data_IF_907911468985
#
_entry.id   IF_907911468985
#
_cell.length_a   1.000
_cell.length_b   1.000
_cell.length_c   1.000
_cell.angle_alpha   90.00
_cell.angle_beta   90.00
_cell.angle_gamma   90.00
#
_symmetry.space_group_name_H-M   'P 1'
#
loop_
_entity.id
_entity.type
_entity.pdbx_description
1 polymer ?
#
# COMPACT_ATOMS: atom_id res chain seq x y z
N UNK A 1 1.40 15.19 -0.42
CA UNK A 1 -0.05 13.83 -0.18
C UNK A 1 -1.02 14.55 -0.42
N UNK A 2 -1.60 15.74 -0.09
CA UNK A 2 -2.49 16.81 -0.26
C UNK A 2 -2.82 16.76 -1.55
N UNK A 3 -1.63 16.73 -2.51
CA UNK A 3 -2.00 16.84 -3.78
C UNK A 3 -2.59 16.29 -4.28
N UNK A 4 -2.40 14.44 -3.62
CA UNK A 4 -3.57 13.42 -4.35
C UNK A 4 -4.75 13.46 -4.18
N UNK A 5 -5.15 13.73 -3.28
CA UNK A 5 -6.60 14.59 -2.68
C UNK A 5 -7.18 15.50 -3.30
N UNK A 6 -6.39 16.57 -3.99
CA UNK A 6 -6.53 17.59 -4.70
C UNK A 6 -6.95 17.02 -5.97
N UNK A 7 -5.99 16.53 -6.80
CA UNK A 7 -5.89 15.48 -8.20
C UNK A 7 -7.16 14.91 -8.34
N UNK A 8 -7.21 14.43 -7.29
CA UNK A 8 -8.51 12.90 -7.54
C UNK A 8 -9.22 13.56 -6.20
N UNK A 9 -10.70 14.23 -6.15
CA UNK A 9 -11.82 13.96 -4.54
C UNK A 9 -12.14 12.73 -4.49
N UNK A 10 -12.33 12.70 -3.22
CA UNK A 10 -12.69 11.33 -3.08
C UNK A 10 -11.96 9.78 -3.21
N UNK A 11 -10.46 10.23 -3.50
CA UNK A 11 -10.01 9.09 -3.81
C UNK A 11 -10.07 7.40 -2.69
N UNK A 12 -10.10 8.87 -1.65
CA UNK A 12 -9.72 7.38 0.02
C UNK A 12 -11.33 7.05 0.20
N UNK A 13 -12.68 7.03 -0.89
CA UNK A 13 -13.63 6.82 -0.08
C UNK A 13 -14.33 6.35 -0.87
N UNK A 14 -13.43 4.87 -1.38
CA UNK A 14 -14.19 3.83 -2.29
C UNK A 14 -13.10 2.46 -1.90
N UNK A 15 -13.80 1.49 -1.10
CA UNK A 15 -13.04 0.77 -0.79
C UNK A 15 -12.47 -0.41 -2.26
N UNK A 16 -12.63 -0.60 -3.24
CA UNK A 16 -12.29 -0.65 -4.49
C UNK A 16 -11.10 -0.12 -4.68
N UNK A 17 -10.55 1.02 -4.72
CA UNK A 17 -9.45 2.13 -5.19
C UNK A 17 -8.38 1.35 -4.74
N UNK A 18 -7.23 1.41 -5.16
CA UNK A 18 -5.76 0.48 -4.99
C UNK A 18 -4.87 1.33 -5.63
N UNK A 19 -4.25 1.86 -4.32
CA UNK A 19 -2.86 2.66 -3.74
C UNK A 19 -1.27 2.14 -4.02
N UNK A 20 -0.13 2.65 -4.87
CA UNK A 20 0.97 1.93 -4.98
C UNK A 20 2.14 3.10 -4.45
N UNK A 21 2.80 2.53 -4.12
CA UNK A 21 4.30 2.90 -3.71
C UNK A 21 4.95 2.26 -4.24
N UNK A 22 5.96 2.29 -5.17
CA UNK A 22 6.59 1.78 -5.99
C UNK A 22 7.91 1.72 -5.81
N UNK A 23 8.53 2.62 -4.84
CA UNK A 23 9.92 3.20 -4.50
C UNK A 23 9.75 3.91 -2.89
N UNK A 24 8.89 2.53 -2.23
CA UNK A 24 9.14 2.43 -0.41
C UNK A 24 10.18 2.96 0.14
N UNK A 25 10.88 3.75 0.83
CA UNK A 25 11.67 4.05 1.87
C UNK A 25 11.41 3.31 2.90
N UNK A 26 10.75 4.24 3.84
CA UNK A 26 10.35 4.16 5.47
C UNK A 26 9.06 3.41 5.44
N UNK A 27 8.41 3.68 4.56
CA UNK A 27 6.30 3.03 4.43
C UNK A 27 5.95 3.93 4.77
N UNK A 28 6.02 5.32 5.26
CA UNK A 28 5.53 6.57 5.67
C UNK A 28 4.20 6.61 4.90
N UNK A 29 4.68 6.99 3.56
CA UNK A 29 3.64 7.18 2.73
C UNK A 29 2.19 6.46 2.41
N UNK A 30 2.56 4.95 2.48
CA UNK A 30 1.54 3.46 2.67
C UNK A 30 0.88 4.05 3.90
N UNK A 31 1.69 4.34 5.08
CA UNK A 31 0.83 4.13 6.03
C UNK A 31 0.20 5.35 6.22
N UNK A 32 0.16 6.39 5.71
CA UNK A 32 -0.48 7.68 5.92
C UNK A 32 -1.97 7.29 4.93
N UNK A 33 -1.87 6.57 3.54
CA UNK A 33 -2.73 6.54 3.14
C UNK A 33 -3.94 4.94 3.84
N UNK A 34 -3.24 4.09 4.09
CA UNK A 34 -3.54 3.40 5.26
C UNK A 34 -4.83 3.68 6.45
N UNK A 35 -3.92 5.18 6.98
CA UNK A 35 -4.87 6.22 8.20
C UNK A 35 -5.80 6.63 7.16
N UNK A 36 -5.89 7.05 6.20
CA UNK A 36 -6.91 8.10 4.97
C UNK A 36 -8.00 7.25 4.65
N UNK A 37 -7.66 6.25 4.40
CA UNK A 37 -8.77 4.65 3.89
C UNK A 37 -9.59 4.56 5.38
N UNK A 38 -8.94 4.18 6.73
CA UNK A 38 -9.66 3.59 7.60
C UNK A 38 -10.77 4.80 8.63
N UNK A 39 -10.15 6.12 8.08
CA UNK A 39 -10.65 7.09 8.52
C UNK A 39 -12.24 7.70 7.84
N UNK A 40 -11.90 7.18 6.65
CA UNK A 40 -13.27 7.67 5.53
C UNK A 40 -14.26 6.72 5.74
N UNK A 41 -15.19 8.11 6.30
CA UNK A 41 -16.74 7.59 6.87
C UNK A 41 -17.74 6.23 6.05
N UNK A 42 -17.17 6.62 4.24
CA UNK A 42 -17.46 5.51 3.43
C UNK A 42 -17.09 4.51 3.86
N UNK A 43 -15.69 4.29 3.68
CA UNK A 43 -15.47 2.96 4.29
C UNK A 43 -15.13 2.38 5.14
N UNK A 44 -16.25 3.30 6.60
CA UNK A 44 -16.14 2.77 7.26
C UNK A 44 -17.70 2.35 7.54
N UNK A 45 -18.71 2.46 7.04
CA UNK A 45 -19.64 1.72 6.67
C UNK A 45 -19.99 0.80 6.05
N UNK A 46 -19.04 1.05 5.04
CA UNK A 46 -18.91 -0.68 4.22
C UNK A 46 -18.35 -1.17 5.22
N UNK A 47 -17.42 -1.33 5.53
CA UNK A 47 -16.68 -1.90 6.83
C UNK A 47 -16.44 -1.37 8.57
N UNK A 48 -17.71 -1.62 8.90
CA UNK A 48 -17.78 -1.33 10.60
C UNK A 48 -17.08 -2.10 11.05
N UNK A 49 -16.70 -3.14 11.44
CA UNK A 49 -15.74 -3.68 12.28
C UNK A 49 -13.99 -3.51 11.90
N UNK A 50 -13.28 -2.37 12.76
CA UNK A 50 -12.25 -1.93 12.59
C UNK A 50 -11.01 -2.94 12.20
N UNK A 51 -10.96 -4.45 12.72
CA UNK A 51 -10.22 -5.42 12.51
C UNK A 51 -10.28 -6.03 11.04
N UNK A 52 -11.31 -5.92 10.53
CA UNK A 52 -11.79 -6.86 9.33
C UNK A 52 -11.74 -5.57 8.44
N UNK A 53 -12.10 -3.69 8.81
CA UNK A 53 -11.52 -2.57 8.08
C UNK A 53 -10.37 -2.50 7.61
N UNK A 54 -8.93 -2.79 8.34
CA UNK A 54 -7.63 -3.00 8.75
C UNK A 54 -6.99 -4.05 7.51
N UNK A 55 -7.62 -4.92 7.63
CA UNK A 55 -7.43 -6.14 6.94
C UNK A 55 -7.80 -5.96 5.52
N UNK A 56 -9.17 -5.40 5.15
CA UNK A 56 -9.48 -5.43 3.92
C UNK A 56 -8.51 -4.00 3.06
N UNK A 57 -8.01 -2.81 3.67
CA UNK A 57 -7.27 -2.04 3.13
C UNK A 57 -5.72 -2.73 2.77
N UNK A 58 -5.19 -3.36 3.87
CA UNK A 58 -4.03 -4.56 3.95
C UNK A 58 -3.57 -4.78 3.03
N UNK A 59 -4.62 -5.78 2.31
CA UNK A 59 -4.50 -6.97 1.26
C UNK A 59 -5.45 -5.96 0.36
N UNK A 60 -6.18 -5.43 -0.19
CA UNK A 60 -6.51 -4.77 -1.08
C UNK A 60 -6.69 -3.99 -1.80
N UNK A 61 -6.04 -2.77 -0.84
CA UNK A 61 -6.31 -1.57 -1.32
C UNK A 61 -4.59 -0.86 -1.15
N UNK A 62 -3.62 -1.29 -0.62
CA UNK A 62 -2.76 -0.74 -0.58
C UNK A 62 -1.02 -1.57 -0.95
N UNK A 63 -0.19 -1.17 -1.94
CA UNK A 63 0.84 -1.43 -2.60
C UNK A 63 1.67 -1.15 -2.63
N UNK A 64 3.36 -2.03 -2.62
CA UNK A 64 4.32 -1.68 -2.64
C UNK A 64 5.57 -2.10 -3.05
N UNK A 65 6.36 -1.51 -3.70
CA UNK A 65 7.95 -2.42 -3.95
C UNK A 65 9.01 -1.23 -2.92
N UNK A 66 10.02 -1.90 -2.76
CA UNK A 66 10.65 -1.63 -2.28
C UNK A 66 12.50 -2.21 -2.92
N UNK A 67 13.49 -1.48 -3.23
CA UNK A 67 14.60 -1.37 -4.25
C UNK A 67 15.53 -2.85 -3.42
N UNK A 68 15.60 -2.54 -2.14
CA UNK A 68 16.69 -3.81 -1.48
C UNK A 68 15.61 -3.83 0.05
N UNK A 69 16.49 -5.44 -0.28
CA UNK A 69 16.46 -6.08 1.32
C UNK A 69 16.43 -5.38 2.51
N UNK A 70 17.07 -4.28 2.79
CA UNK A 70 17.32 -3.94 3.89
C UNK A 70 16.23 -2.89 4.22
N UNK A 71 15.79 -2.25 2.98
CA UNK A 71 14.65 -1.04 2.64
C UNK A 71 13.35 -1.72 2.81
N UNK A 72 13.56 -2.96 2.52
CA UNK A 72 12.50 -3.86 2.47
C UNK A 72 11.68 -3.97 4.03
N UNK A 73 12.63 -4.62 4.29
CA UNK A 73 12.23 -4.70 5.72
C UNK A 73 12.30 -3.24 6.82
N UNK A 74 12.65 -2.53 7.13
CA UNK A 74 12.30 -1.06 7.25
C UNK A 74 10.84 -0.91 6.94
N UNK A 75 10.44 -0.53 5.68
CA UNK A 75 9.00 -0.47 5.54
C UNK A 75 8.37 -1.53 5.82
N UNK A 76 8.23 -2.77 5.58
CA UNK A 76 7.08 -3.39 6.25
C UNK A 76 7.04 -3.53 7.44
N UNK A 77 8.63 -3.69 8.24
CA UNK A 77 8.21 -3.27 9.83
C UNK A 77 7.61 -2.33 10.34
N UNK A 78 7.96 -0.94 9.65
CA UNK A 78 7.48 0.31 9.61
C UNK A 78 5.46 0.19 9.64
N UNK A 79 5.04 -0.78 8.77
CA UNK A 79 3.97 -0.66 7.81
C UNK A 79 2.94 -2.10 9.03
N UNK A 80 3.12 -2.79 9.03
CA UNK A 80 2.79 -3.83 9.78
C UNK A 80 3.37 -4.92 11.29
N UNK A 81 4.87 -3.77 11.65
CA UNK A 81 5.79 -4.72 12.78
C UNK A 81 4.57 -4.71 13.78
N UNK A 82 3.85 -4.26 14.50
CA UNK A 82 2.86 -4.08 15.63
C UNK A 82 1.79 -5.26 15.30
N UNK A 83 1.23 -6.02 14.22
CA UNK A 83 0.93 -7.28 14.31
C UNK A 83 1.49 -8.78 13.49
N UNK A 84 1.73 -9.29 14.11
CA UNK A 84 2.18 -10.29 13.08
C UNK A 84 1.70 -11.14 12.63
N UNK A 85 0.32 -11.58 12.57
CA UNK A 85 -0.72 -11.87 11.96
C UNK A 85 -1.22 -11.55 10.59
N UNK A 86 -1.34 -10.16 10.92
CA UNK A 86 -1.58 -9.32 9.71
C UNK A 86 0.07 -9.54 8.79
N UNK A 87 1.02 -9.32 9.18
CA UNK A 87 2.33 -9.48 8.79
C UNK A 87 2.32 -10.56 7.68
N UNK A 88 2.07 -11.62 8.35
CA UNK A 88 1.81 -12.91 7.69
C UNK A 88 0.70 -12.84 6.71
N UNK A 89 -0.13 -12.05 6.77
CA UNK A 89 -1.24 -12.01 5.62
C UNK A 89 -1.31 -11.40 4.49
N UNK A 90 -0.52 -10.39 4.61
CA UNK A 90 -0.37 -9.15 3.87
C UNK A 90 0.70 -9.89 2.85
N UNK A 91 0.43 -9.68 1.17
CA UNK A 91 1.19 -9.91 0.71
C UNK A 91 1.77 -8.97 -0.48
N UNK A 92 1.28 -7.63 -0.16
CA UNK A 92 0.97 -6.58 -1.32
C UNK A 92 2.49 -5.85 -1.08
N UNK A 93 3.41 -6.15 -0.46
CA UNK A 93 4.59 -5.28 -0.49
C UNK A 93 5.94 -6.54 -0.56
N UNK A 94 6.47 -6.16 -1.81
CA UNK A 94 7.44 -7.08 -2.54
C UNK A 94 8.83 -6.31 -2.57
N UNK A 95 9.81 -6.90 -2.82
CA UNK A 95 11.07 -6.39 -3.15
C UNK A 95 11.42 -6.55 -4.03
N UNK A 96 11.47 -5.26 -4.87
CA UNK A 96 11.34 -5.24 -6.68
C UNK A 96 12.14 -3.96 -6.24
N UNK A 97 13.39 -3.88 -7.62
CA UNK A 97 13.64 -2.40 -7.63
C UNK A 97 12.96 -1.91 -9.34
N UNK A 98 11.81 -1.05 -9.05
CA UNK A 98 10.86 -0.30 -9.98
C UNK A 98 12.12 0.63 -10.40
N UNK A 99 12.46 1.44 -10.05
CA UNK A 99 13.52 2.31 -10.59
C UNK A 99 14.53 1.80 -11.61
N UNK A 100 15.00 0.77 -11.68
CA UNK A 100 15.77 0.35 -12.46
C UNK A 100 14.89 -0.05 -13.76
N UNK A 101 13.96 -1.23 -13.36
CA UNK A 101 12.77 -1.36 -14.06
C UNK A 101 12.36 -0.19 -15.16
N UNK A 102 11.66 0.62 -14.53
CA UNK A 102 11.58 1.97 -15.75
C UNK A 102 12.62 2.32 -16.03
N UNK A 103 13.98 2.44 -15.98
CA UNK A 103 14.52 2.90 -16.67
C UNK A 103 15.20 2.12 -17.70
N UNK A 104 15.00 0.71 -17.61
CA UNK A 104 14.33 0.16 -18.71
C UNK A 104 13.65 -0.41 -19.50
N UNK A 105 12.10 0.23 -19.22
CA UNK A 105 10.98 0.46 -20.02
C UNK A 105 10.10 -0.84 -19.83
N UNK A 106 10.65 -1.77 -18.68
CA UNK A 106 9.81 -2.67 -18.35
C UNK A 106 9.42 -2.96 -16.94
N UNK A 107 8.69 -1.31 -16.38
CA UNK A 107 8.13 -1.37 -15.38
C UNK A 107 6.75 -1.81 -15.29
N UNK A 108 5.77 -1.76 -16.09
CA UNK A 108 4.36 -2.47 -16.44
C UNK A 108 4.60 -4.06 -16.13
N UNK A 109 5.62 -4.82 -17.46
CA UNK A 109 6.25 -6.03 -16.44
C UNK A 109 6.60 -6.22 -15.50
N UNK A 110 7.18 -5.68 -14.73
CA UNK A 110 7.28 -6.14 -13.53
C UNK A 110 6.17 -5.81 -12.38
N UNK A 111 5.49 -4.83 -12.71
CA UNK A 111 4.21 -4.49 -12.12
C UNK A 111 3.53 -5.63 -12.24
N UNK A 112 2.74 -6.01 -13.29
CA UNK A 112 2.25 -7.30 -13.46
C UNK A 112 2.81 -8.60 -13.12
N UNK A 113 3.80 -8.94 -12.93
CA UNK A 113 4.50 -9.90 -12.51
C UNK A 113 4.50 -9.93 -10.64
N UNK A 114 4.06 -8.76 -10.46
CA UNK A 114 4.64 -8.69 -8.84
C UNK A 114 3.00 -8.50 -8.13
N UNK A 115 1.85 -7.85 -8.92
CA UNK A 115 0.64 -7.92 -8.63
C UNK A 115 -0.85 -8.19 -9.30
N UNK A 116 0.11 -8.68 -10.76
CA UNK A 116 -1.02 -9.54 -11.47
C UNK A 116 -1.53 -10.65 -11.95
#
# INVERSE_FOLDING_TARGET
MDALACENPGCFDDATHTFADLYMKSGLYITEIVKRLYHSDKIKAEYPNDAERIRHILQHQVYGMAPTRIIYLIATNYILGFDESMKSETKNFVQADASQAAKEGKLAELVKKCFG
#
